data_IF_616364908238
#
_entry.id   IF_616364908238
#
_cell.length_a   1.000
_cell.length_b   1.000
_cell.length_c   1.000
_cell.angle_alpha   90.00
_cell.angle_beta   90.00
_cell.angle_gamma   90.00
#
_symmetry.space_group_name_H-M   'P 1'
#
loop_
_entity.id
_entity.type
_entity.pdbx_description
1 polymer ?
#
# COMPACT_ATOMS: atom_id res chain seq x y z
N UNK A 1 4.90 3.88 10.48
CA UNK A 1 4.63 4.43 8.82
C UNK A 1 3.27 4.89 8.70
N UNK A 2 1.88 5.03 9.85
CA UNK A 2 0.73 5.59 9.82
C UNK A 2 1.17 7.28 9.74
N UNK A 3 1.84 7.66 9.81
CA UNK A 3 1.79 9.09 10.16
C UNK A 3 2.34 9.32 8.81
N UNK A 4 2.58 8.87 7.83
CA UNK A 4 2.18 9.24 6.33
C UNK A 4 0.67 9.26 6.10
N UNK A 5 -0.53 8.91 6.68
CA UNK A 5 -1.50 8.74 6.34
C UNK A 5 -2.53 10.27 6.77
N UNK A 6 -3.90 10.40 6.15
CA UNK A 6 -4.62 11.05 7.32
C UNK A 6 -5.03 10.20 8.60
N UNK A 7 -5.68 10.74 9.59
CA UNK A 7 -6.42 10.55 10.34
C UNK A 7 -7.62 9.14 10.26
N UNK A 8 -8.24 9.45 9.46
CA UNK A 8 -9.23 8.55 8.76
C UNK A 8 -9.09 7.79 7.51
N UNK A 9 -7.72 7.42 6.84
CA UNK A 9 -7.71 6.93 5.58
C UNK A 9 -7.91 5.65 6.00
N UNK A 10 -7.90 5.28 4.49
CA UNK A 10 -8.46 3.56 3.94
C UNK A 10 -7.18 2.71 3.48
N UNK A 11 -6.90 2.05 3.73
CA UNK A 11 -6.01 1.25 3.16
C UNK A 11 -6.46 -0.28 2.57
N UNK A 12 -7.15 -0.43 0.87
CA UNK A 12 -7.61 -1.90 0.65
C UNK A 12 -6.30 -2.29 -0.21
N UNK A 13 -6.16 -3.69 0.80
CA UNK A 13 -4.93 -4.72 0.78
C UNK A 13 -5.63 -6.19 0.77
N UNK A 14 -5.36 -7.31 -0.26
CA UNK A 14 -5.88 -8.38 -0.02
C UNK A 14 -7.39 -8.69 -0.19
N UNK A 15 -8.31 -7.61 -0.25
CA UNK A 15 -9.94 -7.39 -0.29
C UNK A 15 -10.17 -6.95 1.26
N UNK A 16 -9.15 -6.78 2.17
CA UNK A 16 -9.31 -6.02 3.25
C UNK A 16 -9.28 -4.73 3.28
N UNK A 17 -9.96 -4.24 4.04
CA UNK A 17 -9.95 -2.58 4.73
C UNK A 17 -9.94 -2.48 5.54
N UNK A 18 -8.39 -1.52 5.86
CA UNK A 18 -8.18 -1.34 7.24
C UNK A 18 -7.98 0.30 7.18
N UNK A 19 -9.35 1.07 8.00
CA UNK A 19 -9.56 2.33 8.57
C UNK A 19 -9.05 2.92 9.29
N UNK A 20 -8.22 4.01 9.08
CA UNK A 20 -7.89 4.80 10.17
C UNK A 20 -6.45 4.21 10.85
N UNK A 21 -5.56 5.30 11.02
CA UNK A 21 -3.85 5.12 11.66
C UNK A 21 -3.69 4.10 12.35
N UNK A 22 -4.44 3.54 13.11
CA UNK A 22 -4.39 2.31 14.15
C UNK A 22 -4.73 0.99 13.58
N UNK A 23 -5.62 0.90 12.77
CA UNK A 23 -6.26 0.20 11.64
C UNK A 23 -4.41 -0.39 10.21
N UNK A 24 -4.42 0.67 9.99
CA UNK A 24 -3.06 0.63 9.05
C UNK A 24 -1.86 0.19 9.46
N UNK A 25 -1.69 0.93 11.22
CA UNK A 25 -0.33 0.44 11.45
C UNK A 25 -0.05 -1.27 11.64
N UNK A 26 -1.35 -1.12 12.34
CA UNK A 26 -1.57 -3.15 12.78
C UNK A 26 -1.48 -3.53 11.50
N UNK A 27 -2.31 -3.67 10.34
CA UNK A 27 -1.65 -4.25 8.70
C UNK A 27 -0.34 -4.12 8.64
N UNK A 28 0.49 -2.97 8.08
CA UNK A 28 1.99 -3.02 8.26
C UNK A 28 2.82 -3.93 8.93
N UNK A 29 2.18 -4.06 10.47
CA UNK A 29 3.10 -4.90 11.52
C UNK A 29 2.76 -6.22 10.79
N UNK A 30 1.02 -6.91 11.09
CA UNK A 30 0.83 -8.08 10.44
C UNK A 30 1.18 -8.40 9.51
N UNK A 31 1.95 -7.81 8.14
CA UNK A 31 2.12 -8.17 6.52
C UNK A 31 3.90 -8.31 6.45
N UNK A 32 4.43 -7.57 7.46
CA UNK A 32 6.30 -7.48 7.89
C UNK A 32 6.60 -8.47 8.78
N UNK A 33 5.77 -9.06 9.79
CA UNK A 33 5.38 -10.20 10.40
C UNK A 33 5.74 -11.63 10.14
N UNK A 34 4.40 -11.42 8.86
CA UNK A 34 4.08 -12.74 8.37
C UNK A 34 4.90 -12.65 6.87
N UNK A 35 5.07 -12.20 6.37
CA UNK A 35 5.76 -12.62 5.35
C UNK A 35 7.41 -11.34 4.74
N UNK A 36 8.67 -12.15 4.46
CA UNK A 36 9.63 -11.10 4.45
C UNK A 36 9.81 -10.81 2.50
N UNK A 37 9.79 -9.62 2.05
CA UNK A 37 9.74 -9.30 0.78
C UNK A 37 10.44 -8.13 0.16
N UNK A 38 11.04 -8.04 -0.74
CA UNK A 38 11.58 -6.68 -1.83
C UNK A 38 10.68 -6.40 -2.48
N UNK A 39 10.82 -5.23 -2.75
CA UNK A 39 9.96 -4.18 -3.89
C UNK A 39 10.84 -3.59 -4.94
N UNK A 40 10.89 -4.02 -5.95
CA UNK A 40 11.37 -3.36 -7.26
C UNK A 40 10.26 -2.36 -7.92
N UNK A 41 10.73 -0.95 -7.93
CA UNK A 41 10.12 0.24 -8.86
C UNK A 41 10.38 -0.41 -10.10
N UNK A 42 8.83 -0.26 -11.20
CA UNK A 42 8.72 -0.47 -12.13
C UNK A 42 9.05 1.24 -12.94
N UNK A 43 7.24 1.58 -12.31
CA UNK A 43 7.18 3.30 -13.03
C UNK A 43 6.21 3.82 -11.71
N UNK A 44 6.54 5.34 -12.20
CA UNK A 44 5.40 5.91 -11.05
C UNK A 44 4.67 6.75 -12.07
N UNK A 45 3.23 6.90 -11.52
CA UNK A 45 2.42 7.83 -12.98
C UNK A 45 1.85 8.89 -11.80
N UNK A 46 1.63 9.56 -12.25
CA UNK A 46 1.18 11.29 -11.92
C UNK A 46 -0.08 11.59 -12.27
N UNK A 47 -1.36 12.09 -11.53
CA UNK A 47 -2.65 12.09 -12.10
C UNK A 47 -3.39 12.96 -11.14
N UNK A 48 -3.30 14.46 -11.23
CA UNK A 48 -3.76 15.11 -10.02
C UNK A 48 -3.58 14.40 -8.82
N UNK A 49 -4.75 14.05 -7.90
CA UNK A 49 -3.95 13.68 -6.34
C UNK A 49 -3.99 12.31 -6.42
N UNK A 50 -4.30 11.89 -7.66
CA UNK A 50 -4.17 9.69 -7.78
C UNK A 50 -2.15 9.89 -8.04
N UNK A 51 -1.93 8.74 -7.33
CA UNK A 51 -0.67 8.21 -8.04
C UNK A 51 -0.44 6.94 -8.45
N UNK A 52 -0.18 6.22 -8.64
CA UNK A 52 0.03 4.65 -9.31
C UNK A 52 1.43 4.56 -9.75
N UNK A 53 2.33 3.31 -8.33
CA UNK A 53 2.85 2.82 -8.35
C UNK A 53 2.95 1.25 -8.80
N UNK A 54 3.94 1.39 -9.96
CA UNK A 54 3.91 -0.13 -10.20
C UNK A 54 5.67 -0.72 -9.94
N UNK A 55 4.95 -2.00 -9.05
CA UNK A 55 6.28 -2.82 -8.64
C UNK A 55 6.20 -4.38 -8.98
N UNK A 56 7.52 -4.57 -9.17
CA UNK A 56 7.38 -6.17 -8.79
C UNK A 56 7.55 -6.64 -7.03
N UNK A 57 6.79 -7.37 -6.54
CA UNK A 57 7.33 -8.13 -5.52
C UNK A 57 7.46 -9.62 -5.36
N UNK A 58 8.67 -9.31 -4.75
CA UNK A 58 9.42 -10.87 -4.37
C UNK A 58 9.18 -11.41 -3.02
N UNK A 59 8.45 -12.41 -2.37
CA UNK A 59 8.70 -12.55 -1.10
C UNK A 59 8.46 -13.89 -1.13
N UNK A 60 8.31 -14.16 0.07
CA UNK A 60 7.93 -15.52 0.68
C UNK A 60 6.51 -16.05 0.49
N UNK A 61 5.59 -15.33 0.85
CA UNK A 61 3.96 -15.58 0.09
C UNK A 61 3.60 -16.35 -1.26
N UNK A 62 3.07 -17.16 -1.68
CA UNK A 62 2.32 -17.81 -2.20
C UNK A 62 1.93 -17.20 -3.36
N UNK A 63 2.44 -17.21 -4.78
CA UNK A 63 2.47 -16.50 -5.60
C UNK A 63 3.24 -15.40 -6.14
N UNK A 64 4.32 -15.31 -5.19
CA UNK A 64 5.77 -14.54 -5.38
C UNK A 64 6.61 -15.27 -6.63
N UNK A 65 7.36 -14.17 -7.40
CA UNK A 65 7.11 -12.76 -7.79
C UNK A 65 5.17 -12.29 -8.35
N UNK A 66 5.26 -11.28 -7.68
CA UNK A 66 4.00 -10.72 -8.37
C UNK A 66 4.18 -9.45 -8.81
N UNK A 67 3.80 -8.51 -10.14
CA UNK A 67 3.42 -7.16 -10.07
C UNK A 67 2.11 -6.40 -8.84
N UNK A 68 2.65 -5.17 -8.33
CA UNK A 68 1.42 -4.87 -7.76
C UNK A 68 1.54 -3.39 -8.20
N UNK A 69 0.45 -3.01 -8.47
CA UNK A 69 0.02 -1.67 -8.49
C UNK A 69 -0.64 -0.93 -7.56
N UNK A 70 0.33 -0.28 -6.61
CA UNK A 70 -0.15 1.00 -5.61
C UNK A 70 -0.27 2.32 -5.99
N UNK A 71 -2.11 2.57 -5.79
CA UNK A 71 -2.78 3.38 -6.35
C UNK A 71 -3.27 4.07 -4.85
N UNK A 72 -2.47 5.19 -4.97
CA UNK A 72 -2.35 6.41 -3.68
C UNK A 72 -3.05 7.60 -3.90
N UNK A 73 -3.99 8.01 -3.31
CA UNK A 73 -4.94 9.33 -2.99
C UNK A 73 -4.37 10.03 -2.06
N UNK A 74 -3.80 11.12 -2.35
CA UNK A 74 -3.16 12.23 -1.46
C UNK A 74 -4.47 13.21 -1.22
N UNK A 75 -4.46 13.94 -0.14
CA UNK A 75 -5.34 15.22 0.69
C UNK A 75 -4.50 15.36 1.71
N UNK A 76 -4.08 17.06 1.36
CA UNK A 76 -3.23 17.57 2.18
C UNK A 76 -1.83 17.08 2.60
N UNK A 77 -1.49 16.82 1.49
CA UNK A 77 0.10 16.14 1.88
C UNK A 77 0.01 14.81 2.32
N UNK A 78 -1.01 14.36 2.53
CA UNK A 78 -0.91 12.75 3.39
C UNK A 78 -1.54 11.60 2.74
N UNK A 79 -1.59 10.76 2.62
CA UNK A 79 -2.33 9.39 2.14
C UNK A 79 -3.75 9.51 2.48
N UNK A 80 -4.70 10.00 2.19
CA UNK A 80 -6.31 9.29 2.21
C UNK A 80 -6.66 8.22 1.82
N UNK A 81 -6.26 7.36 0.73
CA UNK A 81 -6.41 6.39 0.30
C UNK A 81 -5.27 5.29 -0.29
N UNK A 82 -4.85 4.37 0.20
CA UNK A 82 -4.17 3.29 -0.88
C UNK A 82 -4.76 2.03 -0.62
N UNK A 83 -4.60 2.09 -1.94
CA UNK A 83 -5.18 0.47 -3.10
C UNK A 83 -4.12 -0.14 -3.26
N UNK A 84 -4.17 -1.54 -2.81
CA UNK A 84 -2.70 -2.40 -3.27
C UNK A 84 -3.27 -3.65 -4.00
N UNK A 85 -3.32 -3.84 -5.56
CA UNK A 85 -4.00 -4.72 -6.23
C UNK A 85 -2.75 -5.43 -7.46
N UNK A 86 -3.15 -6.48 -8.27
CA UNK A 86 -2.07 -6.58 -9.64
C UNK A 86 -2.72 -5.68 -10.59
#
# INVERSE_FOLDING_TARGET
MARCFTDDALVVDERHEHRGRAAIEAWNAAANGKFTFTTELLAAEFDGPLITVRANVTGTFPGSPIQLHFRFTLAGGLISRLEIAP
#
